data_IF_547127500405
#
_entry.id   IF_547127500405
#
_cell.length_a   1.000
_cell.length_b   1.000
_cell.length_c   1.000
_cell.angle_alpha   90.00
_cell.angle_beta   90.00
_cell.angle_gamma   90.00
#
_symmetry.space_group_name_H-M   'P 1'
#
loop_
_entity.id
_entity.type
_entity.pdbx_description
1 polymer ?
#
# COMPACT_ATOMS: atom_id res chain seq x y z
N UNK A 1 -7.45 1.05 17.83
CA UNK A 1 -7.09 1.49 16.82
C UNK A 1 -5.36 0.29 16.65
N UNK A 2 -4.88 0.04 17.69
CA UNK A 2 -3.62 -1.02 17.43
C UNK A 2 -4.19 -2.27 16.59
N UNK A 3 -5.48 -2.86 16.67
CA UNK A 3 -5.73 -4.28 16.19
C UNK A 3 -6.16 -3.85 14.55
N UNK A 4 -6.79 -3.01 14.50
CA UNK A 4 -6.65 -2.01 13.03
C UNK A 4 -5.35 -1.49 12.31
N UNK A 5 -5.27 -1.00 13.12
CA UNK A 5 -3.46 -0.69 12.31
C UNK A 5 -2.19 -1.85 11.64
N UNK A 6 -2.12 -2.75 12.91
CA UNK A 6 -1.69 -4.15 12.96
C UNK A 6 -2.11 -4.89 11.57
N UNK A 7 -3.26 -4.81 11.33
CA UNK A 7 -3.81 -5.61 10.53
C UNK A 7 -3.43 -5.25 8.60
N UNK A 8 -3.54 -3.69 8.83
CA UNK A 8 -3.11 -3.02 8.21
C UNK A 8 -2.09 -2.96 7.41
N UNK A 9 -1.37 -3.19 8.27
CA UNK A 9 0.32 -2.99 8.24
C UNK A 9 0.72 -4.80 7.96
N UNK A 10 0.12 -5.38 8.20
CA UNK A 10 0.61 -6.79 8.16
C UNK A 10 0.10 -6.79 6.24
N UNK A 11 -1.37 -6.26 5.78
CA UNK A 11 -1.65 -6.79 4.76
C UNK A 11 -0.97 -6.28 3.69
N UNK A 12 -0.12 -5.39 3.65
CA UNK A 12 0.82 -3.89 2.83
C UNK A 12 2.23 -5.07 3.05
N UNK A 13 2.79 -5.47 4.44
CA UNK A 13 3.65 -6.44 4.38
C UNK A 13 4.02 -7.26 3.46
N UNK A 14 2.82 -8.11 3.83
CA UNK A 14 2.56 -9.34 2.49
C UNK A 14 2.90 -8.83 1.60
N UNK A 15 2.08 -8.05 1.06
CA UNK A 15 2.31 -7.45 -0.83
C UNK A 15 3.58 -6.96 -0.84
N UNK A 16 4.58 -6.20 -0.47
CA UNK A 16 5.62 -5.94 0.13
C UNK A 16 6.50 -6.71 -0.04
N UNK A 17 6.40 -8.00 0.89
CA UNK A 17 7.29 -9.33 0.73
C UNK A 17 7.20 -10.31 -0.68
N UNK A 18 6.15 -10.05 -1.25
CA UNK A 18 5.90 -10.57 -2.19
C UNK A 18 6.31 -10.21 -3.27
N UNK A 19 6.54 -8.45 -3.69
CA UNK A 19 6.78 -7.79 -4.41
C UNK A 19 8.32 -7.99 -5.02
N UNK A 20 9.34 -7.63 -3.38
CA UNK A 20 10.56 -7.66 -3.02
C UNK A 20 11.23 -9.14 -3.57
N UNK A 21 10.95 -10.02 -2.55
CA UNK A 21 11.35 -11.41 -2.71
C UNK A 21 10.53 -12.30 -3.44
N UNK A 22 9.44 -12.41 -3.47
CA UNK A 22 9.11 -13.87 -4.06
C UNK A 22 9.05 -13.48 -5.51
N UNK A 23 8.55 -12.59 -6.72
CA UNK A 23 8.42 -12.52 -7.63
C UNK A 23 9.60 -12.50 -8.34
N UNK A 24 11.08 -11.82 -7.70
CA UNK A 24 11.93 -11.82 -8.20
C UNK A 24 13.10 -13.31 -7.82
N UNK A 25 12.17 -13.89 -7.07
CA UNK A 25 13.07 -15.40 -6.37
C UNK A 25 12.33 -16.06 -7.58
N UNK A 26 11.14 -16.19 -8.33
CA UNK A 26 10.40 -17.04 -8.91
C UNK A 26 10.80 -16.64 -10.10
N UNK A 27 10.75 -15.46 -10.75
CA UNK A 27 11.29 -15.24 -12.08
C UNK A 27 12.85 -15.85 -11.89
N UNK A 28 13.67 -15.70 -11.39
CA UNK A 28 14.79 -15.89 -11.10
C UNK A 28 15.12 -18.00 -11.41
N UNK A 29 14.35 -18.42 -11.03
CA UNK A 29 14.01 -19.87 -11.03
C UNK A 29 13.46 -20.14 -12.52
N UNK A 30 12.29 -19.54 -12.57
CA UNK A 30 11.75 -20.21 -13.85
C UNK A 30 11.87 -19.47 -15.30
N UNK A 31 12.85 -18.04 -15.26
CA UNK A 31 12.82 -17.81 -16.96
C UNK A 31 14.48 -17.46 -16.75
N UNK A 32 15.46 -17.93 -17.96
CA UNK A 32 16.38 -17.91 -18.44
C UNK A 32 16.27 -16.28 -18.75
N UNK A 33 17.45 -15.80 -18.29
CA UNK A 33 17.67 -14.21 -18.05
C UNK A 33 17.22 -13.72 -19.42
N UNK A 34 16.11 -12.48 -20.15
CA UNK A 34 16.22 -12.34 -21.40
C UNK A 34 14.68 -11.75 -21.26
N UNK A 35 13.84 -10.47 -22.51
CA UNK A 35 13.35 -10.07 -22.41
C UNK A 35 12.02 -10.12 -21.76
N UNK A 36 11.41 -11.49 -21.76
CA UNK A 36 10.23 -11.64 -20.95
C UNK A 36 10.33 -12.04 -19.77
N UNK A 37 11.54 -12.10 -19.16
CA UNK A 37 11.22 -11.81 -17.94
C UNK A 37 11.07 -10.53 -17.27
N UNK A 38 11.47 -9.55 -17.97
CA UNK A 38 11.34 -7.99 -17.74
C UNK A 38 9.95 -8.21 -18.17
N UNK A 39 9.12 -8.07 -19.30
CA UNK A 39 7.68 -7.60 -19.41
C UNK A 39 6.82 -8.85 -18.11
N UNK A 40 7.87 -9.76 -17.87
CA UNK A 40 6.84 -10.22 -16.84
C UNK A 40 6.79 -9.70 -15.85
N UNK A 41 8.18 -9.23 -15.24
CA UNK A 41 7.95 -8.51 -13.80
C UNK A 41 7.28 -7.25 -13.55
N UNK A 42 7.45 -6.80 -15.15
CA UNK A 42 6.60 -5.22 -15.18
C UNK A 42 5.08 -5.31 -15.00
N UNK A 43 4.81 -6.62 -15.77
CA UNK A 43 3.20 -7.10 -15.63
C UNK A 43 2.33 -7.07 -14.41
N UNK A 44 3.68 -8.05 -13.66
CA UNK A 44 3.50 -8.40 -11.89
C UNK A 44 3.40 -6.95 -11.40
N UNK A 45 4.36 -6.74 -11.72
CA UNK A 45 4.05 -4.99 -10.46
C UNK A 45 2.72 -4.12 -10.92
N UNK A 46 2.23 -4.28 -12.12
CA UNK A 46 0.89 -3.66 -12.93
C UNK A 46 0.18 -4.16 -11.71
N UNK A 47 0.16 -5.55 -11.42
CA UNK A 47 -1.09 -6.27 -10.88
C UNK A 47 -1.05 -6.05 -9.50
N UNK A 48 0.17 -6.45 -9.25
CA UNK A 48 0.82 -5.94 -7.45
C UNK A 48 -0.16 -4.63 -7.10
N UNK A 49 0.30 -3.18 -7.66
CA UNK A 49 -0.20 -2.01 -8.05
C UNK A 49 -1.26 -2.17 -7.57
N UNK A 50 -2.34 -2.51 -9.00
CA UNK A 50 -3.87 -2.76 -8.54
C UNK A 50 -4.48 -2.78 -7.58
N UNK A 51 -3.83 -4.26 -7.54
CA UNK A 51 -4.15 -5.65 -5.73
C UNK A 51 -3.58 -4.00 -4.91
N UNK A 52 -2.87 -3.38 -4.47
CA UNK A 52 -2.79 -2.38 -3.31
C UNK A 52 -4.11 -1.25 -3.61
N UNK A 53 -3.95 -0.63 -4.71
CA UNK A 53 -5.02 0.32 -4.91
C UNK A 53 -6.19 -0.38 -4.32
N UNK A 54 -6.87 -0.99 -4.65
CA UNK A 54 -8.27 -2.25 -3.84
C UNK A 54 -7.90 -2.08 -2.49
N UNK A 55 -7.00 -2.65 -1.59
CA UNK A 55 -6.41 -3.19 -0.37
C UNK A 55 -6.44 -1.35 0.38
N UNK A 56 -6.19 -0.43 -0.38
CA UNK A 56 -6.40 0.75 0.61
C UNK A 56 -7.85 1.30 0.56
N UNK A 57 -9.01 1.11 -0.69
CA UNK A 57 -10.14 1.34 -0.75
C UNK A 57 -10.77 0.25 0.32
N UNK A 58 -10.89 -0.97 0.39
CA UNK A 58 -10.76 -1.95 1.67
C UNK A 58 -10.19 -1.77 3.07
N UNK A 59 -9.41 -1.13 3.13
CA UNK A 59 -8.74 -0.59 4.47
C UNK A 59 -10.12 0.36 5.02
N UNK A 60 -10.21 1.51 3.96
CA UNK A 60 -10.58 2.76 4.14
C UNK A 60 -12.46 2.18 4.72
N UNK A 61 -12.69 1.26 4.38
CA UNK A 61 -14.47 0.47 4.19
C UNK A 61 -14.14 -0.31 5.42
N UNK A 62 -13.12 -1.41 5.75
CA UNK A 62 -12.57 -1.84 7.54
C UNK A 62 -12.88 -1.05 8.17
N UNK A 63 -11.78 0.08 8.50
CA UNK A 63 -12.13 0.98 9.70
C UNK A 63 -12.96 1.52 10.04
N UNK A 64 -14.43 2.00 9.08
CA UNK A 64 -15.71 2.84 9.51
C UNK A 64 -16.32 1.41 9.75
N UNK A 65 -16.51 0.50 9.36
CA UNK A 65 -17.71 -0.75 9.18
C UNK A 65 -17.62 -1.64 10.73
N UNK A 66 -16.20 -2.48 10.43
CA UNK A 66 -16.00 -3.40 11.27
C UNK A 66 -14.98 -2.95 12.68
N UNK A 67 -14.37 -1.91 12.74
CA UNK A 67 -13.66 -1.05 13.55
C UNK A 67 -14.33 0.32 13.88
N UNK A 68 -15.22 0.59 13.49
CA UNK A 68 -16.55 2.00 14.16
C UNK A 68 -14.93 3.10 14.49
N UNK A 69 -14.09 2.98 13.32
CA UNK A 69 -13.04 4.44 13.93
C UNK A 69 -13.64 5.71 13.59
N UNK A 70 -13.64 6.62 14.43
CA UNK A 70 -13.52 7.81 14.36
C UNK A 70 -12.45 8.53 12.80
N UNK A 71 -13.48 9.69 12.23
CA UNK A 71 -12.09 9.90 11.27
C UNK A 71 -10.71 10.19 11.44
N UNK A 72 -10.74 10.88 12.73
CA UNK A 72 -9.47 11.48 13.68
C UNK A 72 -8.40 10.85 13.52
N UNK A 73 -9.23 9.13 14.34
CA UNK A 73 -8.42 7.67 14.38
C UNK A 73 -7.92 7.22 13.31
N UNK A 74 -8.82 6.69 12.21
CA UNK A 74 -8.41 6.55 10.92
C UNK A 74 -7.05 7.34 10.40
N UNK A 75 -7.44 8.64 10.43
CA UNK A 75 -6.83 9.75 9.84
C UNK A 75 -4.95 9.35 10.56
N UNK A 76 -5.33 8.72 11.73
CA UNK A 76 -3.65 8.39 13.03
C UNK A 76 -3.30 7.50 12.32
N UNK A 77 -3.92 6.19 12.10
CA UNK A 77 -3.67 4.84 11.85
C UNK A 77 -3.23 4.99 10.37
N UNK A 78 -3.88 5.23 9.04
CA UNK A 78 -3.41 5.69 8.30
C UNK A 78 -1.80 6.30 8.15
N UNK A 79 -2.02 7.64 8.78
CA UNK A 79 -0.16 8.19 8.65
C UNK A 79 0.45 7.02 9.80
N UNK A 80 0.14 6.32 10.43
CA UNK A 80 1.13 5.60 11.11
C UNK A 80 1.78 4.41 10.21
N UNK A 81 0.76 4.00 9.62
CA UNK A 81 1.06 3.33 8.03
C UNK A 81 1.76 3.57 6.74
N UNK A 82 1.45 5.09 6.76
CA UNK A 82 2.84 5.55 6.10
C UNK A 82 4.38 5.89 6.68
N UNK A 83 4.80 5.46 7.94
CA UNK A 83 5.55 5.30 8.60
C UNK A 83 6.55 5.00 7.67
N UNK A 84 6.44 3.80 7.33
CA UNK A 84 7.49 3.50 6.00
C UNK A 84 8.38 4.82 5.49
N UNK A 85 7.23 5.78 5.04
CA UNK A 85 8.02 6.58 3.89
C UNK A 85 8.60 7.68 4.32
N UNK A 86 8.07 7.95 5.82
CA UNK A 86 8.70 8.56 6.29
C UNK A 86 10.42 8.20 6.55
N UNK A 87 10.61 6.94 6.97
CA UNK A 87 11.92 6.04 7.26
C UNK A 87 12.67 6.17 6.09
N UNK A 88 11.97 5.95 4.74
CA UNK A 88 12.81 5.76 3.89
C UNK A 88 13.72 7.20 3.53
N UNK A 89 12.77 8.70 3.17
CA UNK A 89 13.47 9.99 3.59
C UNK A 89 14.26 10.20 3.99
N UNK A 90 14.06 9.93 5.31
CA UNK A 90 15.04 9.91 6.31
C UNK A 90 16.45 9.14 5.86
N UNK A 91 16.34 8.10 5.26
CA UNK A 91 17.98 7.46 5.54
C UNK A 91 17.99 7.73 4.42
N UNK A 92 17.33 8.11 2.99
CA UNK A 92 17.79 9.03 2.31
C UNK A 92 18.79 10.53 2.23
N UNK A 93 18.23 11.33 3.31
CA UNK A 93 18.76 12.54 3.69
C UNK A 93 20.46 12.23 4.57
N UNK A 94 20.08 11.11 5.38
CA UNK A 94 21.53 10.80 5.92
C UNK A 94 22.43 10.91 5.25
N UNK A 95 22.33 10.08 4.13
CA UNK A 95 23.90 9.45 2.72
C UNK A 95 23.95 8.22 3.57
N UNK A 96 23.25 7.42 4.42
CA UNK A 96 23.90 6.19 4.79
C UNK A 96 24.10 5.72 3.30
N UNK A 97 25.49 5.13 3.31
CA UNK A 97 25.70 4.28 2.41
C UNK A 97 24.47 2.99 2.46
N UNK A 98 23.86 2.38 0.98
CA UNK A 98 22.74 1.58 0.49
C UNK A 98 23.39 0.34 1.37
N UNK A 99 24.74 -0.58 1.52
CA UNK A 99 25.28 -1.21 1.88
C UNK A 99 25.56 -1.63 3.56
N UNK A 100 25.18 -0.77 4.23
CA UNK A 100 25.36 -1.08 5.54
C UNK A 100 23.65 -1.45 6.03
N UNK A 101 22.31 -0.48 5.52
CA UNK A 101 21.07 -1.11 6.04
C UNK A 101 20.01 -1.62 4.80
N UNK A 102 21.07 -2.60 4.27
CA UNK A 102 20.14 -3.48 3.40
C UNK A 102 18.85 -3.72 3.19
N UNK A 103 18.50 -4.76 4.02
CA UNK A 103 17.36 -5.25 4.32
C UNK A 103 15.64 -4.21 4.56
N UNK A 104 16.00 -2.86 5.62
CA UNK A 104 15.47 -2.30 6.05
C UNK A 104 14.92 -1.30 5.53
N UNK A 105 16.16 -0.59 4.37
CA UNK A 105 16.05 0.07 3.00
C UNK A 105 14.86 -0.55 2.15
N UNK A 106 15.55 -1.82 1.85
CA UNK A 106 14.52 -2.51 0.55
C UNK A 106 13.33 -2.63 0.69
N UNK A 107 13.13 -3.19 2.11
CA UNK A 107 11.88 -3.14 2.54
C UNK A 107 11.07 -1.83 2.60
N UNK A 108 11.68 -0.85 2.94
CA UNK A 108 10.86 0.52 3.36
C UNK A 108 11.04 1.34 1.61
N UNK A 109 11.45 1.31 0.70
CA UNK A 109 12.10 0.95 -0.44
C UNK A 109 10.66 0.47 -1.17
N UNK A 110 10.69 -0.98 -0.90
CA UNK A 110 9.34 -1.51 -1.68
C UNK A 110 8.30 -1.17 -1.19
N UNK A 111 8.07 -1.03 0.01
CA UNK A 111 6.89 -0.24 0.82
C UNK A 111 6.35 0.77 -0.01
N UNK A 112 7.43 1.86 -0.17
CA UNK A 112 7.10 3.33 -1.00
C UNK A 112 6.78 2.91 -2.57
N UNK A 113 7.19 2.01 -3.25
CA UNK A 113 6.91 1.75 -4.66
C UNK A 113 6.08 0.76 -4.91
N UNK A 114 5.36 0.53 -3.88
CA UNK A 114 3.98 -0.51 -4.16
C UNK A 114 2.85 0.43 -5.03
N UNK A 115 3.01 1.57 -4.72
CA UNK A 115 1.89 2.56 -5.53
C UNK A 115 3.13 3.17 -6.42
N UNK A 116 3.64 3.50 -5.98
CA UNK A 116 4.50 4.50 -7.09
C UNK A 116 5.41 3.86 -8.34
N UNK A 117 6.05 2.60 -8.37
CA UNK A 117 6.26 1.64 -9.80
C UNK A 117 5.08 1.64 -10.57
N UNK A 118 4.01 1.51 -10.11
CA UNK A 118 2.45 1.67 -11.54
C UNK A 118 2.74 2.85 -11.87
N UNK A 119 2.42 3.73 -11.40
CA UNK A 119 2.37 5.14 -11.88
C UNK A 119 3.76 5.24 -12.53
N UNK A 120 4.82 5.08 -12.25
CA UNK A 120 5.91 5.09 -12.83
C UNK A 120 6.23 4.37 -14.14
N UNK A 121 6.06 3.09 -14.33
CA UNK A 121 5.46 2.92 -15.43
C UNK A 121 4.60 3.07 -16.42
N UNK A 122 3.48 3.56 -15.82
CA UNK A 122 2.17 4.08 -16.56
C UNK A 122 2.45 5.65 -17.17
N UNK A 123 3.27 6.05 -16.42
CA UNK A 123 3.18 7.59 -17.05
C UNK A 123 5.14 7.99 -17.35
N UNK A 124 5.81 7.07 -16.97
CA UNK A 124 6.78 7.02 -17.31
C UNK A 124 7.94 8.46 -16.59
N UNK A 125 7.01 8.73 -15.57
CA UNK A 125 7.75 9.99 -14.74
C UNK A 125 8.26 9.84 -13.59
N UNK A 126 9.38 9.78 -13.17
CA UNK A 126 9.69 9.63 -11.90
C UNK A 126 9.97 10.46 -11.08
N UNK A 127 9.87 12.24 -10.80
CA UNK A 127 9.81 12.93 -9.88
C UNK A 127 8.83 13.14 -9.40
N UNK A 128 8.86 13.24 -7.91
CA UNK A 128 7.30 13.13 -7.02
C UNK A 128 6.87 12.22 -7.53
N UNK A 129 6.98 10.80 -7.68
CA UNK A 129 6.17 9.59 -7.63
C UNK A 129 5.38 9.07 -6.47
N UNK A 130 6.80 9.37 -4.96
CA UNK A 130 6.82 8.95 -3.88
C UNK A 130 5.72 9.48 -3.41
N UNK A 131 5.76 10.86 -3.37
CA UNK A 131 4.63 11.91 -2.77
C UNK A 131 3.21 11.56 -3.40
N UNK A 132 3.23 11.75 -5.31
CA UNK A 132 2.22 10.90 -5.65
C UNK A 132 1.41 9.95 -5.21
N UNK A 133 2.04 8.88 -4.96
CA UNK A 133 1.99 7.33 -4.26
C UNK A 133 0.72 7.35 -2.86
N UNK A 134 1.83 8.40 -2.35
CA UNK A 134 1.38 8.77 -0.79
C UNK A 134 -0.18 9.18 -0.21
N UNK A 135 -0.14 10.57 -1.52
CA UNK A 135 -1.11 11.18 -1.70
C UNK A 135 -2.94 10.57 -2.26
N UNK A 136 -2.13 9.78 -3.15
CA UNK A 136 -3.13 8.39 -3.61
C UNK A 136 -3.77 7.71 -2.49
N UNK A 137 -3.11 6.83 -1.93
CA UNK A 137 -2.85 5.88 -0.92
C UNK A 137 -4.00 6.62 0.24
N UNK A 138 -3.78 7.78 1.01
CA UNK A 138 -4.95 8.67 1.48
C UNK A 138 -6.04 8.92 0.68
N UNK A 139 -6.06 9.60 -0.43
CA UNK A 139 -7.36 9.14 -1.20
C UNK A 139 -7.97 8.41 -0.91
N UNK A 140 -7.74 7.03 -1.42
CA UNK A 140 -8.20 5.79 -1.66
C UNK A 140 -8.82 5.28 -0.45
N UNK A 141 -7.81 5.58 0.92
CA UNK A 141 -8.74 5.24 2.20
C UNK A 141 -9.80 6.05 2.30
N UNK A 142 -9.32 7.16 1.75
CA UNK A 142 -11.03 8.44 2.03
C UNK A 142 -12.19 7.68 1.56
N UNK A 143 -11.48 7.69 0.35
CA UNK A 143 -12.94 6.76 -0.93
C UNK A 143 -13.92 5.77 -0.23
N UNK A 144 -12.55 5.09 0.24
CA UNK A 144 -13.38 3.43 0.59
C UNK A 144 -14.09 3.78 2.16
N UNK A 145 -13.42 4.77 2.71
CA UNK A 145 -14.38 5.04 3.80
C UNK A 145 -16.00 5.81 3.40
N UNK A 146 -15.64 6.62 2.45
CA UNK A 146 -16.69 7.46 1.73
C UNK A 146 -17.88 6.71 1.27
N UNK A 147 -17.27 5.09 0.66
CA UNK A 147 -18.21 4.27 0.15
C UNK A 147 -19.22 3.20 0.92
N UNK A 148 -20.65 3.96 0.48
CA UNK A 148 -22.04 3.66 1.91
C UNK A 148 -22.61 2.00 1.15
N UNK A 149 -22.31 1.55 2.10
CA UNK A 149 -23.05 -0.40 1.44
C UNK A 149 -24.63 0.06 1.96
N UNK A 150 -25.29 -0.77 1.06
CA UNK A 150 -26.97 -0.35 1.42
C UNK A 150 -26.89 -1.33 2.76
N UNK A 151 -26.70 -1.86 2.99
CA UNK A 151 -26.44 -2.20 4.20
C UNK A 151 -26.40 -1.19 5.70
N UNK A 152 -26.09 -0.25 5.51
CA UNK A 152 -26.16 1.05 5.99
C UNK A 152 -27.81 1.62 6.60
N UNK A 153 -28.23 1.18 4.96
CA UNK A 153 -29.94 1.57 5.49
C UNK A 153 -30.59 0.91 5.76
N UNK A 154 -30.22 -0.44 5.88
CA UNK A 154 -30.62 -1.54 6.33
C UNK A 154 -31.09 -1.55 8.08
N UNK A 155 -29.50 -1.11 8.41
CA UNK A 155 -29.22 -1.00 10.28
C UNK A 155 -30.03 0.35 10.55
N UNK A 156 -29.66 1.04 9.85
CA UNK A 156 -30.71 2.39 10.00
C UNK A 156 -32.09 2.72 10.26
N UNK A 157 -32.75 1.65 9.33
CA UNK A 157 -34.54 0.85 9.21
C UNK A 157 -34.08 0.00 10.56
N UNK A 158 -33.62 -0.34 10.84
CA UNK A 158 -33.88 -1.32 11.99
C UNK A 158 -34.03 -0.96 13.24
N UNK A 159 -32.74 0.18 13.26
CA UNK A 159 -32.59 0.71 14.63
C UNK A 159 -34.26 2.03 14.99
N UNK A 160 -34.57 2.69 13.79
CA UNK A 160 -35.58 3.78 13.89
C UNK A 160 -36.92 2.73 13.77
N UNK A 161 -36.80 1.64 14.27
CA UNK A 161 -38.35 0.30 14.62
C UNK A 161 -38.16 0.25 16.40
N UNK A 162 -36.99 0.81 17.18
CA UNK A 162 -37.44 0.06 18.54
C UNK A 162 -37.55 1.77 19.09
#
# INVERSE_FOLDING_TARGET
MLRYGGLCSSVIAILVICKVWLFPYMLHCMLAIGDLGALLYEMGILVLGSTALIMYVLLGHIGKYRFRLGRKRQLACVLMLQFPFFLHGWLKMMSVSPHMVTPLYEFAEGWCSLIAEPIRLLFFVYPWTDVIAVTLSLLLVWIGRGLRTELDDFFFFWENRK
#
